data_IF_990692943618
#
_entry.id   IF_990692943618
#
_cell.length_a   1.000
_cell.length_b   1.000
_cell.length_c   1.000
_cell.angle_alpha   90.00
_cell.angle_beta   90.00
_cell.angle_gamma   90.00
#
_symmetry.space_group_name_H-M   'P 1'
#
loop_
_entity.id
_entity.type
_entity.pdbx_description
1 polymer ?
#
# COMPACT_ATOMS: atom_id res chain seq x y z
N UNK A 1 16.94 -32.25 -22.76
CA UNK A 1 15.82 -32.86 -21.35
C UNK A 1 15.36 -31.54 -21.40
N UNK A 2 15.98 -30.31 -21.22
CA UNK A 2 15.29 -28.67 -21.08
C UNK A 2 14.31 -28.69 -21.75
N UNK A 3 14.37 -28.75 -22.94
CA UNK A 3 13.40 -28.01 -23.96
C UNK A 3 12.35 -29.26 -23.82
N UNK A 4 12.23 -30.36 -23.00
CA UNK A 4 11.39 -31.44 -23.05
C UNK A 4 10.57 -31.05 -21.58
N UNK A 5 11.10 -30.54 -20.73
CA UNK A 5 10.50 -30.13 -19.37
C UNK A 5 9.80 -28.69 -19.54
N UNK A 6 10.11 -27.96 -20.63
CA UNK A 6 9.74 -26.53 -20.92
C UNK A 6 8.07 -26.29 -21.86
N UNK A 7 8.46 -27.64 -22.30
CA UNK A 7 6.64 -28.17 -23.05
C UNK A 7 6.26 -28.75 -22.13
N UNK A 8 6.34 -30.07 -21.36
CA UNK A 8 5.54 -30.26 -20.70
C UNK A 8 4.97 -29.41 -19.23
N UNK A 9 5.74 -28.46 -18.87
CA UNK A 9 5.43 -27.37 -18.30
C UNK A 9 4.15 -26.41 -18.74
N UNK A 10 4.82 -25.98 -19.91
CA UNK A 10 3.96 -25.15 -21.17
C UNK A 10 2.24 -26.05 -21.09
N UNK A 11 2.31 -27.30 -21.61
CA UNK A 11 1.16 -27.89 -21.30
C UNK A 11 0.02 -27.97 -20.30
N UNK A 12 1.03 -28.19 -19.00
CA UNK A 12 -0.01 -28.01 -17.41
C UNK A 12 -0.34 -27.27 -17.27
N UNK A 13 0.31 -25.70 -17.40
CA UNK A 13 0.04 -24.58 -17.14
C UNK A 13 -1.40 -24.18 -18.04
N UNK A 14 -1.33 -24.49 -19.21
CA UNK A 14 -2.51 -24.33 -20.19
C UNK A 14 -3.69 -25.23 -19.62
N UNK A 15 -3.49 -26.55 -19.10
CA UNK A 15 -4.92 -27.07 -18.89
C UNK A 15 -4.77 -26.49 -17.89
N UNK A 16 -4.34 -26.32 -16.57
CA UNK A 16 -4.98 -25.58 -15.16
C UNK A 16 -5.41 -24.02 -15.93
N UNK A 17 -5.15 -23.00 -16.74
CA UNK A 17 -5.97 -21.97 -17.71
C UNK A 17 -7.21 -22.43 -18.20
N UNK A 18 -6.91 -23.55 -18.86
CA UNK A 18 -8.34 -24.09 -19.24
C UNK A 18 -9.49 -24.57 -18.35
N UNK A 19 -8.64 -25.37 -17.09
CA UNK A 19 -9.90 -25.73 -16.33
C UNK A 19 -10.36 -24.78 -15.79
N UNK A 20 -9.81 -23.54 -15.26
CA UNK A 20 -10.14 -22.22 -14.70
C UNK A 20 -11.06 -21.47 -15.20
N UNK A 21 -10.52 -21.68 -16.28
CA UNK A 21 -11.79 -20.75 -17.77
C UNK A 21 -13.63 -21.52 -17.11
N UNK A 22 -13.52 -22.95 -17.07
CA UNK A 22 -14.84 -23.70 -16.64
C UNK A 22 -15.02 -22.99 -15.78
N UNK A 23 -15.11 -21.85 -14.80
CA UNK A 23 -15.79 -21.27 -13.73
C UNK A 23 -16.00 -20.39 -13.45
N UNK A 24 -16.97 -20.04 -12.95
CA UNK A 24 -17.37 -18.58 -12.72
C UNK A 24 -16.95 -17.95 -11.43
N UNK A 25 -16.07 -17.30 -12.11
CA UNK A 25 -15.72 -16.26 -10.36
C UNK A 25 -16.57 -14.81 -10.06
N UNK A 26 -17.83 -14.43 -11.22
CA UNK A 26 -18.67 -13.53 -10.75
C UNK A 26 -18.87 -13.50 -9.39
N UNK A 27 -19.50 -14.71 -9.13
CA UNK A 27 -19.92 -14.74 -7.73
C UNK A 27 -18.66 -15.77 -6.44
N UNK A 28 -17.91 -15.27 -6.40
CA UNK A 28 -17.01 -15.64 -5.35
C UNK A 28 -17.37 -15.23 -3.93
N UNK A 29 -18.30 -16.04 -3.47
CA UNK A 29 -18.76 -16.16 -2.13
C UNK A 29 -17.86 -16.91 -1.23
N UNK A 30 -17.52 -16.08 0.20
CA UNK A 30 -16.95 -17.08 1.21
C UNK A 30 -14.74 -16.38 1.06
N UNK A 31 -14.73 -17.12 1.65
CA UNK A 31 -13.27 -17.09 1.25
C UNK A 31 -12.58 -18.38 0.66
N UNK A 32 -12.71 -18.15 -0.26
CA UNK A 32 -12.08 -19.61 -1.90
C UNK A 32 -10.79 -19.96 -1.43
N UNK A 33 -9.48 -18.66 -1.05
CA UNK A 33 -8.34 -19.04 -1.22
C UNK A 33 -7.76 -19.30 0.00
N UNK A 34 -8.25 -18.78 1.20
CA UNK A 34 -8.14 -19.20 2.38
C UNK A 34 -8.53 -20.63 2.58
N UNK A 35 -10.11 -21.34 1.97
CA UNK A 35 -10.53 -22.39 2.21
C UNK A 35 -9.76 -23.13 1.78
N UNK A 36 -9.23 -23.04 -0.04
CA UNK A 36 -7.97 -23.64 -0.64
C UNK A 36 -6.82 -23.90 0.46
N UNK A 37 -6.28 -23.00 1.08
CA UNK A 37 -4.96 -23.05 1.70
C UNK A 37 -5.22 -23.67 3.03
N UNK A 38 -5.99 -23.74 3.56
CA UNK A 38 -6.44 -24.81 5.03
C UNK A 38 -6.81 -25.98 4.32
N UNK A 39 -7.22 -26.39 2.97
CA UNK A 39 -7.17 -28.14 2.50
C UNK A 39 -5.91 -28.42 1.99
N UNK A 40 -4.83 -27.67 1.16
CA UNK A 40 -3.50 -28.13 0.58
C UNK A 40 -2.72 -28.13 1.82
N UNK A 41 -2.25 -27.27 3.03
CA UNK A 41 -1.59 -27.32 3.87
C UNK A 41 -2.31 -27.93 5.33
N UNK A 42 -1.60 -29.11 5.81
CA UNK A 42 -1.99 -29.30 6.91
C UNK A 42 -2.03 -28.61 8.32
N UNK A 43 -2.20 -29.12 9.50
CA UNK A 43 -2.43 -27.95 10.77
C UNK A 43 -0.73 -27.91 10.97
N UNK A 44 -0.11 -28.69 10.89
CA UNK A 44 1.35 -28.64 11.10
C UNK A 44 1.99 -27.89 10.47
N UNK A 45 1.73 -27.59 9.19
CA UNK A 45 2.40 -26.95 8.34
C UNK A 45 2.02 -25.50 8.47
N UNK A 46 0.59 -25.31 8.65
CA UNK A 46 -0.01 -24.22 9.28
C UNK A 46 0.42 -23.38 10.59
N UNK A 47 0.58 -24.34 11.50
CA UNK A 47 1.07 -23.92 12.65
C UNK A 47 2.67 -23.62 12.38
N UNK A 48 3.61 -24.13 11.99
CA UNK A 48 4.77 -23.68 11.59
C UNK A 48 5.01 -22.39 10.91
N UNK A 49 3.99 -22.32 10.03
CA UNK A 49 4.10 -21.22 9.13
C UNK A 49 3.34 -19.71 9.96
N UNK A 50 3.01 -19.94 11.24
CA UNK A 50 2.48 -18.93 12.73
C UNK A 50 1.08 -18.88 12.24
N UNK A 51 0.17 -19.22 11.17
CA UNK A 51 -0.98 -19.38 11.11
C UNK A 51 -2.34 -19.72 11.29
N UNK A 52 -2.94 -18.98 11.76
CA UNK A 52 -4.26 -19.47 12.65
C UNK A 52 -5.27 -18.81 12.31
N UNK A 53 -6.07 -19.11 11.54
CA UNK A 53 -7.33 -18.67 10.97
C UNK A 53 -8.37 -18.10 11.97
N UNK A 54 -8.88 -17.28 12.05
CA UNK A 54 -9.91 -16.90 13.18
C UNK A 54 -11.43 -17.09 12.25
N UNK A 55 -12.00 -17.82 13.09
CA UNK A 55 -13.44 -18.08 12.57
C UNK A 55 -14.65 -16.76 11.95
N UNK A 56 -14.99 -16.45 10.79
CA UNK A 56 -15.42 -15.63 10.70
C UNK A 56 -17.07 -15.29 11.49
N UNK A 57 -17.14 -16.24 12.37
CA UNK A 57 -18.31 -15.79 13.46
C UNK A 57 -17.92 -14.82 14.55
N UNK A 58 -16.16 -15.30 14.73
CA UNK A 58 -15.67 -14.83 15.70
C UNK A 58 -15.35 -13.04 15.13
N UNK A 59 -14.81 -12.93 14.06
CA UNK A 59 -14.20 -11.58 13.44
C UNK A 59 -16.10 -10.38 13.27
N UNK A 60 -16.93 -11.22 12.97
CA UNK A 60 -18.40 -10.14 13.09
C UNK A 60 -18.70 -10.02 14.26
N UNK A 61 -18.16 -10.67 15.15
CA UNK A 61 -18.29 -10.80 16.58
C UNK A 61 -17.70 -9.38 17.30
N UNK A 62 -16.55 -9.39 17.10
CA UNK A 62 -15.53 -8.25 17.29
C UNK A 62 -16.05 -7.21 16.85
N UNK A 63 -15.71 -7.34 15.39
CA UNK A 63 -16.17 -6.09 14.66
C UNK A 63 -17.63 -5.45 14.67
N UNK A 64 -18.74 -6.18 16.07
CA UNK A 64 -19.99 -5.29 16.40
C UNK A 64 -19.89 -5.12 17.42
N UNK A 65 -18.51 -6.16 18.29
CA UNK A 65 -18.54 -5.10 19.86
C UNK A 65 -18.04 -3.67 19.77
N UNK A 66 -16.78 -3.63 18.72
CA UNK A 66 -16.50 -2.26 18.34
C UNK A 66 -17.15 -1.27 17.81
N UNK A 67 -18.54 -1.68 17.11
CA UNK A 67 -19.46 -0.62 16.54
C UNK A 67 -19.02 -0.18 15.21
N UNK A 68 -17.57 -1.01 14.53
CA UNK A 68 -17.97 -1.00 13.36
C UNK A 68 -18.93 -1.18 12.38
N UNK A 69 -19.94 -0.73 12.36
CA UNK A 69 -21.13 -0.80 11.78
C UNK A 69 -22.18 0.20 11.11
N UNK A 70 -22.88 -0.11 10.25
CA UNK A 70 -23.39 1.24 9.20
C UNK A 70 -22.70 2.60 8.66
N UNK A 71 -23.19 3.66 8.51
CA UNK A 71 -22.63 4.23 7.72
C UNK A 71 -21.70 5.63 8.73
N UNK A 72 -21.99 5.26 9.77
CA UNK A 72 -20.79 6.10 10.60
C UNK A 72 -19.40 5.47 10.86
N UNK A 73 -19.11 4.55 10.23
CA UNK A 73 -17.41 3.91 9.58
C UNK A 73 -17.05 4.67 8.74
N UNK A 74 -17.29 5.23 8.05
CA UNK A 74 -16.93 5.38 6.61
C UNK A 74 -16.03 6.93 6.59
N UNK A 75 -16.10 7.57 7.93
CA UNK A 75 -15.23 8.67 8.57
C UNK A 75 -14.07 7.70 9.59
N UNK A 76 -13.99 6.47 10.00
CA UNK A 76 -13.86 5.90 10.93
C UNK A 76 -12.01 5.12 10.46
N UNK A 77 -11.03 5.01 11.11
CA UNK A 77 -9.80 4.27 10.45
C UNK A 77 -9.76 2.92 11.48
N UNK A 78 -9.53 1.84 10.54
CA UNK A 78 -9.46 -0.04 11.39
C UNK A 78 -7.92 0.24 11.04
N UNK A 79 -7.51 -0.14 12.12
CA UNK A 79 -6.07 -0.84 12.12
C UNK A 79 -6.25 -2.68 12.32
N UNK A 80 -5.45 -3.78 11.67
CA UNK A 80 -5.44 -5.08 11.91
C UNK A 80 -4.12 -4.96 12.38
N UNK A 81 -3.10 -4.82 13.46
CA UNK A 81 -1.93 -5.16 13.44
C UNK A 81 -1.33 -6.18 13.24
N UNK A 82 -1.82 -7.34 13.13
CA UNK A 82 -0.97 -8.81 13.14
C UNK A 82 -2.39 -9.50 12.10
N UNK A 83 -2.70 -8.85 10.48
CA UNK A 83 -3.43 -9.52 10.33
C UNK A 83 -3.31 -10.70 9.75
N UNK A 84 -2.83 -11.43 9.26
CA UNK A 84 -2.39 -12.74 8.97
C UNK A 84 -3.06 -12.88 7.25
N UNK A 85 -3.99 -13.74 7.29
CA UNK A 85 -4.45 -13.60 6.20
C UNK A 85 -5.62 -12.86 5.67
N UNK A 86 -6.24 -11.85 6.21
CA UNK A 86 -6.71 -10.66 6.08
C UNK A 86 -8.50 -11.00 6.36
N UNK A 87 -8.71 -11.94 7.33
CA UNK A 87 -9.99 -12.19 7.89
C UNK A 87 -11.04 -11.18 7.87
N UNK A 88 -9.93 -10.47 9.25
CA UNK A 88 -10.56 -8.86 9.71
C UNK A 88 -11.00 -7.91 8.64
N UNK A 89 -10.19 -7.65 7.60
CA UNK A 89 -9.81 -6.65 6.46
C UNK A 89 -10.70 -7.26 5.98
N UNK A 90 -11.16 -8.16 5.39
CA UNK A 90 -11.95 -8.49 4.22
C UNK A 90 -13.72 -7.97 4.79
N UNK A 91 -13.73 -8.86 6.41
CA UNK A 91 -15.01 -8.40 6.76
C UNK A 91 -15.49 -6.93 7.08
N UNK A 92 -14.08 -6.39 7.59
CA UNK A 92 -14.30 -4.67 7.30
C UNK A 92 -14.56 -4.55 6.69
N UNK A 93 -13.86 -4.33 5.23
CA UNK A 93 -13.79 -3.75 3.90
C UNK A 93 -15.74 -4.53 3.09
N UNK A 94 -16.25 -5.83 3.19
CA UNK A 94 -17.46 -5.88 3.20
C UNK A 94 -18.59 -4.75 3.61
N UNK A 95 -18.49 -4.13 5.29
CA UNK A 95 -19.03 -3.66 5.88
C UNK A 95 -18.68 -2.14 5.50
N UNK A 96 -17.86 -1.87 5.68
CA UNK A 96 -17.49 -0.04 4.58
C UNK A 96 -17.77 0.14 3.14
N UNK A 97 -17.46 -1.07 2.04
CA UNK A 97 -18.49 -1.06 0.70
C UNK A 97 -19.96 -1.10 1.21
N UNK A 98 -20.53 -1.54 1.78
CA UNK A 98 -22.08 -1.64 2.18
C UNK A 98 -22.45 -0.21 2.99
N UNK A 99 -21.72 0.33 3.75
CA UNK A 99 -21.71 1.36 4.38
C UNK A 99 -21.72 2.46 3.04
N UNK A 100 -20.95 2.48 2.14
CA UNK A 100 -20.74 3.01 1.21
C UNK A 100 -21.45 3.37 -0.01
N UNK A 101 -22.20 2.42 -0.50
CA UNK A 101 -23.48 2.57 -1.40
C UNK A 101 -24.24 3.46 -1.54
N UNK A 102 -24.91 4.49 -0.38
CA UNK A 102 -25.59 5.79 -0.41
C UNK A 102 -24.46 7.02 -0.81
N UNK A 103 -23.72 6.62 -0.08
CA UNK A 103 -22.90 8.13 -0.08
C UNK A 103 -22.04 8.11 -1.49
N UNK A 104 -21.82 6.70 -2.23
CA UNK A 104 -21.14 6.50 -3.69
C UNK A 104 -22.39 7.16 -4.79
N UNK A 105 -23.49 7.18 -4.13
CA UNK A 105 -24.42 7.48 -5.51
C UNK A 105 -23.99 9.50 -5.37
N UNK A 106 -23.83 9.86 -4.71
CA UNK A 106 -23.48 11.36 -3.99
C UNK A 106 -22.22 11.55 -4.63
N UNK A 107 -21.20 11.24 -4.51
CA UNK A 107 -19.64 11.47 -4.16
C UNK A 107 -19.03 10.48 -5.60
N UNK A 108 -19.79 9.31 -5.99
CA UNK A 108 -19.01 8.29 -6.66
C UNK A 108 -17.99 7.53 -6.25
N UNK A 109 -18.04 6.28 -6.73
CA UNK A 109 -17.28 4.84 -6.32
C UNK A 109 -15.54 5.40 -6.35
N UNK A 110 -15.60 6.26 -6.98
CA UNK A 110 -13.76 6.66 -7.89
C UNK A 110 -13.23 7.53 -6.10
N UNK A 111 -14.00 8.69 -5.68
CA UNK A 111 -14.03 9.08 -4.41
C UNK A 111 -13.99 8.13 -3.23
N UNK A 112 -14.84 7.30 -3.05
CA UNK A 112 -14.67 6.16 -1.97
C UNK A 112 -13.33 5.66 -2.23
N UNK A 113 -13.03 4.99 -2.98
CA UNK A 113 -11.84 4.17 -2.78
C UNK A 113 -10.43 5.04 -2.93
N UNK A 114 -10.30 6.30 -3.02
CA UNK A 114 -9.37 6.41 -3.42
C UNK A 114 -9.28 7.17 -1.54
N UNK A 115 -10.41 7.48 -1.10
CA UNK A 115 -10.62 7.40 0.70
C UNK A 115 -10.25 6.22 1.05
N UNK A 116 -10.73 5.19 0.57
CA UNK A 116 -10.27 3.77 1.79
C UNK A 116 -8.51 3.36 1.33
N UNK A 117 -8.20 3.45 0.18
CA UNK A 117 -7.16 3.09 0.29
C UNK A 117 -6.20 3.96 0.15
N UNK A 118 -5.95 5.42 -0.41
CA UNK A 118 -5.05 6.70 0.11
C UNK A 118 -5.01 6.90 1.42
N UNK A 119 -6.27 7.26 1.56
CA UNK A 119 -6.29 7.72 3.25
C UNK A 119 -6.31 6.75 4.56
N UNK A 120 -6.11 5.20 3.93
CA UNK A 120 -5.91 3.91 4.87
C UNK A 120 -6.93 4.26 5.84
N UNK A 121 -8.09 4.02 5.44
CA UNK A 121 -9.48 3.75 6.53
C UNK A 121 -9.65 2.63 7.03
N UNK A 122 -8.76 1.79 6.15
CA UNK A 122 -8.96 -0.04 6.67
C UNK A 122 -7.31 -0.09 6.35
N UNK A 123 -6.93 -0.04 7.42
CA UNK A 123 -5.02 -1.13 7.27
C UNK A 123 -4.68 -2.17 7.84
N UNK A 124 -3.54 -2.80 7.54
CA UNK A 124 -3.24 -3.96 8.01
C UNK A 124 -2.07 -4.39 7.86
N UNK A 125 -1.52 -4.80 9.53
CA UNK A 125 -0.10 -5.00 9.26
C UNK A 125 0.45 -6.78 9.31
N UNK A 126 1.06 -7.35 8.86
CA UNK A 126 1.97 -8.26 8.96
C UNK A 126 3.27 -8.89 8.88
N UNK A 127 4.06 -9.40 9.99
CA UNK A 127 5.04 -9.23 9.22
C UNK A 127 5.43 -10.59 8.39
N UNK A 128 4.63 -11.69 8.17
CA UNK A 128 4.77 -12.96 7.38
C UNK A 128 4.54 -12.72 5.42
N UNK A 129 5.04 -12.36 5.36
CA UNK A 129 5.08 -11.93 3.34
C UNK A 129 3.97 -12.92 2.41
N UNK A 130 3.66 -14.07 3.07
CA UNK A 130 2.94 -14.76 2.31
C UNK A 130 1.61 -14.91 2.96
N UNK A 131 1.46 -13.99 4.23
CA UNK A 131 -0.12 -13.82 4.48
C UNK A 131 -0.15 -12.55 4.06
N UNK A 132 0.47 -11.19 4.60
CA UNK A 132 0.28 -9.84 3.85
C UNK A 132 -0.37 -10.35 2.13
N UNK A 133 0.75 -11.01 1.57
CA UNK A 133 0.09 -11.69 0.22
C UNK A 133 -1.43 -11.89 -0.16
N UNK A 134 -2.27 -13.00 0.49
CA UNK A 134 -2.89 -13.42 0.49
C UNK A 134 -4.01 -12.62 1.05
N UNK A 135 -3.94 -11.43 2.25
CA UNK A 135 -4.70 -10.77 2.46
C UNK A 135 -4.64 -9.54 1.13
N UNK A 136 -4.01 -9.66 0.79
CA UNK A 136 -3.94 -8.31 -0.65
C UNK A 136 -4.97 -9.10 -1.58
N UNK A 137 -4.55 -10.17 -1.63
CA UNK A 137 -5.17 -10.89 -3.07
C UNK A 137 -6.91 -11.11 -2.25
N UNK A 138 -7.64 -11.27 -1.31
CA UNK A 138 -8.49 -11.44 -0.56
C UNK A 138 -9.40 -10.04 -0.35
N UNK A 139 -8.64 -9.02 -0.18
CA UNK A 139 -9.26 -7.85 -0.19
C UNK A 139 -9.42 -7.22 -1.43
N UNK A 140 -8.95 -7.94 -2.45
CA UNK A 140 -8.71 -7.13 -4.00
C UNK A 140 -10.13 -7.93 -4.52
N UNK A 141 -10.64 -9.18 -4.10
CA UNK A 141 -11.47 -9.97 -4.68
C UNK A 141 -12.74 -9.53 -4.37
N UNK A 142 -12.70 -8.88 -3.04
CA UNK A 142 -13.95 -7.94 -2.38
C UNK A 142 -14.23 -7.03 -2.81
N UNK A 143 -13.05 -5.99 -3.58
CA UNK A 143 -13.02 -4.58 -3.99
C UNK A 143 -13.07 -4.79 -5.53
N UNK A 144 -13.19 -5.90 -6.17
CA UNK A 144 -13.57 -5.28 -7.48
C UNK A 144 -14.93 -5.32 -8.00
N UNK A 145 -15.76 -5.48 -7.23
CA UNK A 145 -17.44 -4.92 -7.84
C UNK A 145 -17.51 -3.28 -7.78
N UNK A 146 -16.46 -3.06 -6.68
CA UNK A 146 -16.20 -1.36 -6.74
C UNK A 146 -16.03 -0.52 -7.62
N UNK A 147 -14.57 -1.21 -7.56
CA UNK A 147 -13.82 -0.71 -8.45
C UNK A 147 -13.81 -0.61 -9.81
N UNK A 148 -14.96 -1.91 -10.30
CA UNK A 148 -15.43 -1.80 -11.57
C UNK A 148 -16.53 -0.63 -12.00
N UNK A 149 -17.38 -0.08 -10.93
CA UNK A 149 -18.29 1.28 -10.75
C UNK A 149 -17.45 2.18 -10.55
N UNK A 150 -16.21 2.23 -10.26
CA UNK A 150 -15.16 3.39 -10.33
C UNK A 150 -14.71 3.99 -11.73
N UNK A 151 -14.43 2.72 -12.13
CA UNK A 151 -14.35 2.72 -13.91
C UNK A 151 -15.26 2.90 -14.86
N UNK A 152 -16.24 2.65 -14.41
CA UNK A 152 -17.71 3.08 -15.38
C UNK A 152 -17.65 4.55 -15.27
N UNK A 153 -17.53 4.82 -13.89
CA UNK A 153 -17.33 6.82 -13.59
C UNK A 153 -15.94 7.44 -13.92
N UNK A 154 -15.19 6.88 -13.71
CA UNK A 154 -13.87 7.44 -14.16
C UNK A 154 -13.21 6.67 -14.75
N UNK A 155 -13.01 6.34 -16.28
CA UNK A 155 -12.39 5.00 -17.70
C UNK A 155 -10.63 5.18 -17.57
N UNK A 156 -10.39 6.19 -16.18
CA UNK A 156 -8.86 6.31 -16.44
C UNK A 156 -8.61 6.51 -14.52
N UNK A 157 -9.20 5.58 -14.09
CA UNK A 157 -9.28 5.09 -12.42
C UNK A 157 -8.51 4.56 -11.97
N UNK A 158 -7.74 4.77 -11.43
CA UNK A 158 -6.34 4.14 -11.11
C UNK A 158 -6.33 3.71 -9.49
N UNK A 159 -6.39 2.90 -8.60
CA UNK A 159 -5.70 2.25 -8.02
C UNK A 159 -4.32 1.81 -7.51
N UNK A 160 -3.18 2.95 -6.75
CA UNK A 160 -2.41 2.41 -7.06
C UNK A 160 -1.66 1.42 -6.16
N UNK A 161 -2.33 1.82 -4.63
CA UNK A 161 -2.09 1.23 -3.58
C UNK A 161 -3.31 0.02 -2.98
N UNK A 162 -2.86 -0.42 -1.95
CA UNK A 162 -3.75 -1.31 -0.93
C UNK A 162 -3.33 -1.01 0.02
N UNK A 163 -4.07 -1.27 1.38
CA UNK A 163 -3.73 -0.98 2.92
C UNK A 163 -3.34 -1.88 3.78
N UNK A 164 -2.25 -2.74 2.91
CA UNK A 164 -1.82 -3.90 3.37
C UNK A 164 -0.45 -4.08 3.28
N UNK A 165 0.17 -3.83 4.59
CA UNK A 165 1.46 -3.90 4.77
C UNK A 165 2.09 -4.61 5.08
N UNK A 166 3.70 -5.06 4.71
CA UNK A 166 4.55 -5.77 5.98
C UNK A 166 5.34 -5.17 6.64
N UNK A 167 4.89 -5.80 7.80
CA UNK A 167 5.63 -4.49 8.85
C UNK A 167 6.30 -5.37 10.37
N UNK A 168 6.35 -4.96 11.27
CA UNK A 168 7.06 -5.34 12.26
C UNK A 168 5.89 -4.63 12.99
N UNK A 169 4.83 -4.59 13.63
CA UNK A 169 3.71 -3.53 14.23
C UNK A 169 4.10 -3.29 15.63
N UNK A 170 5.80 -4.11 15.96
CA UNK A 170 6.21 -4.28 17.61
C UNK A 170 7.11 -2.98 17.54
N UNK A 171 8.21 -2.52 16.24
CA UNK A 171 9.06 -2.04 16.03
C UNK A 171 8.84 -0.77 16.11
N UNK A 172 9.42 -0.30 17.79
CA UNK A 172 9.68 1.23 17.45
C UNK A 172 10.28 2.13 17.09
N UNK A 173 10.23 2.16 15.77
CA UNK A 173 11.16 2.91 14.66
C UNK A 173 11.42 4.38 14.90
N UNK A 174 11.42 5.14 16.34
CA UNK A 174 11.78 5.77 17.10
C UNK A 174 13.16 5.61 18.13
N UNK A 175 12.84 4.12 18.19
CA UNK A 175 13.58 3.62 19.34
C UNK A 175 14.64 2.82 19.16
N UNK A 176 14.91 2.26 17.62
CA UNK A 176 15.46 1.36 16.87
C UNK A 176 17.40 1.21 17.00
N UNK A 177 17.71 0.62 17.10
CA UNK A 177 19.37 1.14 17.35
C UNK A 177 19.99 1.16 15.84
N UNK A 178 19.03 0.35 14.71
CA UNK A 178 19.63 0.54 13.68
C UNK A 178 18.78 1.54 12.72
N UNK A 179 18.02 2.27 13.20
CA UNK A 179 17.23 3.58 12.17
C UNK A 179 17.24 4.87 13.06
N UNK A 180 17.81 5.71 13.24
CA UNK A 180 17.94 7.35 13.20
C UNK A 180 17.44 8.04 12.71
N UNK A 181 15.64 8.98 13.52
CA UNK A 181 15.14 9.86 12.95
C UNK A 181 15.87 11.05 13.96
N UNK A 182 16.12 12.26 13.20
CA UNK A 182 17.18 13.06 13.84
C UNK A 182 16.08 14.37 12.83
N UNK A 183 15.86 15.53 13.46
CA UNK A 183 15.50 16.66 12.72
C UNK A 183 16.64 17.55 12.41
N UNK A 184 16.92 18.15 11.47
CA UNK A 184 18.16 19.21 10.89
C UNK A 184 17.66 20.26 10.23
N UNK A 185 18.47 21.22 10.26
CA UNK A 185 18.25 22.54 9.92
C UNK A 185 18.80 22.29 8.62
N UNK A 186 18.39 22.84 7.27
CA UNK A 186 19.62 23.37 5.83
C UNK A 186 19.52 24.86 6.31
N UNK A 187 20.87 25.39 5.55
CA UNK A 187 21.46 26.39 5.41
C UNK A 187 20.33 27.82 5.06
N UNK A 188 19.04 27.11 4.33
CA UNK A 188 18.03 28.07 4.25
C UNK A 188 16.88 28.25 5.38
N UNK A 189 17.13 27.60 6.36
CA UNK A 189 16.24 27.73 7.38
C UNK A 189 15.12 26.69 7.54
N UNK A 190 15.12 25.65 6.52
CA UNK A 190 13.91 24.92 6.83
C UNK A 190 14.76 23.34 6.90
N UNK A 191 13.67 23.33 8.02
CA UNK A 191 13.93 22.00 8.45
C UNK A 191 13.22 20.23 8.20
N UNK A 192 14.30 19.67 8.03
CA UNK A 192 13.87 18.52 7.62
C UNK A 192 13.95 16.76 8.40
N UNK A 193 13.60 15.91 8.22
CA UNK A 193 13.36 14.66 8.86
C UNK A 193 14.53 14.23 8.57
N UNK A 194 15.87 13.31 9.07
CA UNK A 194 16.81 12.71 8.51
C UNK A 194 16.73 11.29 8.88
N UNK A 195 16.35 10.61 8.16
CA UNK A 195 15.87 9.23 8.30
C UNK A 195 17.18 8.66 7.98
N UNK A 196 18.20 7.95 8.89
CA UNK A 196 19.44 7.07 8.90
C UNK A 196 18.83 5.67 9.21
N UNK A 197 18.69 4.72 8.25
CA UNK A 197 17.94 3.15 7.94
C UNK A 197 19.49 2.58 7.49
N UNK A 198 19.88 1.46 8.31
CA UNK A 198 20.56 0.36 7.85
C UNK A 198 19.82 -0.57 6.96
N UNK A 199 20.66 -0.69 5.84
CA UNK A 199 20.26 -1.97 4.29
C UNK A 199 20.36 -3.18 4.81
N UNK A 200 19.71 -4.19 4.68
CA UNK A 200 19.30 -5.09 4.49
C UNK A 200 20.88 -6.68 3.95
N UNK A 201 21.73 -5.80 4.26
CA UNK A 201 23.60 -5.97 3.29
C UNK A 201 24.58 -5.11 4.07
N UNK A 202 25.52 -5.86 4.04
CA UNK A 202 26.77 -5.43 5.00
C UNK A 202 27.10 -4.09 4.69
N UNK A 203 27.55 -3.21 5.74
CA UNK A 203 28.00 -1.70 5.67
C UNK A 203 27.35 -0.91 4.37
N UNK A 204 26.28 -0.47 4.73
CA UNK A 204 25.10 0.29 4.02
C UNK A 204 24.13 0.81 5.12
N UNK A 205 24.49 2.22 5.11
CA UNK A 205 23.39 3.11 5.45
C UNK A 205 23.12 4.24 4.40
N UNK A 206 21.17 4.11 4.80
CA UNK A 206 19.98 4.74 3.81
C UNK A 206 20.02 5.56 4.91
N UNK A 207 20.45 7.12 3.98
CA UNK A 207 19.95 8.58 4.56
C UNK A 207 18.92 9.25 3.55
N UNK A 208 17.62 9.22 4.23
CA UNK A 208 16.49 9.56 3.29
C UNK A 208 16.53 11.32 4.13
N UNK A 209 16.31 12.05 3.30
CA UNK A 209 15.76 13.36 3.76
C UNK A 209 14.50 13.90 3.59
N UNK A 210 13.34 13.61 4.46
CA UNK A 210 11.68 13.96 4.39
C UNK A 210 11.48 15.68 5.09
N UNK A 211 10.45 16.04 4.19
CA UNK A 211 10.13 17.48 4.37
C UNK A 211 9.10 17.04 6.42
N UNK A 212 10.13 18.41 6.62
CA UNK A 212 9.62 18.47 8.51
C UNK A 212 8.02 19.03 8.46
N UNK A 213 6.83 18.82 8.63
CA UNK A 213 5.48 18.21 8.03
C UNK A 213 5.24 20.02 9.19
N UNK A 214 5.87 20.33 10.29
CA UNK A 214 5.38 22.28 10.75
C UNK A 214 6.04 22.86 9.59
N UNK A 215 6.76 22.60 8.98
CA UNK A 215 7.72 23.43 8.04
C UNK A 215 6.66 23.52 6.77
N UNK A 216 6.63 22.41 6.42
CA UNK A 216 4.80 22.30 5.55
C UNK A 216 4.19 22.90 5.66
N UNK A 217 3.52 22.64 7.19
CA UNK A 217 2.20 23.77 6.88
C UNK A 217 2.70 24.78 7.20
N UNK A 218 3.52 25.93 7.40
CA UNK A 218 3.56 27.19 7.74
C UNK A 218 4.07 27.59 6.33
N UNK A 219 4.38 26.86 5.07
CA UNK A 219 5.34 27.41 3.67
C UNK A 219 4.25 26.64 2.54
N UNK A 220 3.28 25.30 2.89
CA UNK A 220 2.01 25.42 1.73
C UNK A 220 0.95 25.73 2.15
N UNK A 221 -0.18 25.33 1.51
CA UNK A 221 -1.73 25.44 1.45
C UNK A 221 -2.21 23.96 2.17
N UNK A 222 -0.98 22.54 2.60
CA UNK A 222 -1.82 21.69 3.38
C UNK A 222 -2.00 21.85 4.90
N UNK A 223 -3.13 21.74 5.32
CA UNK A 223 -3.31 21.68 6.13
C UNK A 223 -3.49 20.71 7.45
N UNK A 224 -3.23 19.42 7.03
CA UNK A 224 -3.23 18.26 7.98
C UNK A 224 -2.58 17.78 7.30
N UNK A 225 -2.35 16.52 8.55
CA UNK A 225 -0.91 15.29 8.76
C UNK A 225 -1.71 14.59 7.46
N UNK A 226 -2.92 14.48 7.03
CA UNK A 226 -3.49 13.22 6.04
C UNK A 226 -3.05 14.12 4.71
N UNK A 227 -3.38 15.25 4.55
CA UNK A 227 -2.42 15.93 3.15
C UNK A 227 -1.21 15.80 3.18
N UNK A 228 -0.37 16.51 3.90
CA UNK A 228 0.80 15.74 3.93
C UNK A 228 1.19 14.30 3.65
N UNK A 229 0.71 13.38 3.87
CA UNK A 229 0.77 11.72 3.36
C UNK A 229 0.58 11.76 2.48
N UNK A 230 -0.42 12.39 1.94
CA UNK A 230 -1.01 12.49 0.39
C UNK A 230 0.18 12.86 -0.43
N UNK A 231 0.58 14.76 -0.08
CA UNK A 231 1.55 14.80 -0.87
C UNK A 231 2.61 13.88 -0.88
N UNK A 232 3.29 13.37 0.04
CA UNK A 232 4.44 12.45 0.28
C UNK A 232 4.46 11.44 -0.90
N UNK A 233 2.72 10.56 -0.65
CA UNK A 233 2.40 9.88 -1.85
C UNK A 233 2.87 9.96 -2.99
N UNK A 234 2.76 10.88 -3.64
CA UNK A 234 2.86 11.67 -5.02
C UNK A 234 4.13 11.78 -5.41
N UNK A 235 4.41 12.66 -4.14
CA UNK A 235 6.39 12.47 -4.55
C UNK A 235 6.77 11.29 -5.12
N UNK A 236 5.95 10.13 -3.87
CA UNK A 236 7.07 8.79 -4.31
C UNK A 236 6.74 7.84 -5.13
N UNK A 237 5.53 8.49 -5.71
CA UNK A 237 4.49 8.17 -7.38
C UNK A 237 6.17 8.49 -8.39
N UNK A 238 5.66 9.71 -8.26
CA UNK A 238 6.75 10.48 -9.00
C UNK A 238 8.22 9.80 -9.21
N UNK A 239 8.92 9.29 -8.21
CA UNK A 239 9.95 8.99 -8.03
C UNK A 239 10.09 8.03 -8.54
N UNK A 240 8.73 6.47 -8.22
CA UNK A 240 8.82 5.50 -8.88
C UNK A 240 8.66 5.45 -10.27
N UNK A 241 7.45 6.66 -10.68
CA UNK A 241 7.51 6.22 -12.11
C UNK A 241 8.93 6.92 -13.10
N UNK A 242 9.59 7.85 -12.76
CA UNK A 242 11.52 8.14 -13.59
C UNK A 242 11.80 7.41 -13.00
N UNK A 243 11.95 6.29 -11.82
CA UNK A 243 13.35 5.81 -11.97
C UNK A 243 12.86 3.94 -12.68
N UNK A 244 11.70 4.20 -12.64
CA UNK A 244 11.20 2.88 -13.72
C UNK A 244 11.53 3.33 -15.29
N UNK A 245 11.14 4.24 -15.55
CA UNK A 245 11.37 4.63 -17.33
C UNK A 245 13.08 4.88 -16.86
N UNK A 246 13.79 4.75 -16.42
CA UNK A 246 15.17 5.06 -16.22
C UNK A 246 15.69 6.74 -16.37
N UNK A 247 14.69 7.80 -16.61
CA UNK A 247 15.04 9.01 -16.76
C UNK A 247 15.86 9.67 -15.46
N UNK A 248 15.52 9.06 -14.50
CA UNK A 248 16.33 9.74 -13.17
C UNK A 248 16.51 11.21 -13.40
N UNK A 249 15.14 12.33 -12.98
CA UNK A 249 14.96 13.15 -13.79
C UNK A 249 13.42 13.42 -12.96
N UNK A 250 13.46 14.42 -12.42
CA UNK A 250 11.96 14.72 -11.41
C UNK A 250 11.15 15.84 -12.28
N UNK A 251 10.31 15.29 -13.40
CA UNK A 251 9.36 16.08 -13.91
C UNK A 251 8.01 16.59 -13.13
N UNK A 252 8.59 17.83 -13.24
CA UNK A 252 7.62 19.04 -12.50
C UNK A 252 6.35 18.69 -12.81
N UNK A 253 5.72 18.69 -14.25
CA UNK A 253 4.37 18.71 -14.70
C UNK A 253 4.02 16.81 -14.57
N UNK A 254 4.85 16.17 -14.08
CA UNK A 254 4.35 14.82 -13.42
C UNK A 254 4.00 14.77 -11.62
N UNK A 255 5.09 15.28 -11.61
CA UNK A 255 4.81 15.65 -9.71
C UNK A 255 3.18 16.06 -9.81
N UNK A 256 2.99 17.58 -10.23
CA UNK A 256 1.91 18.46 -10.27
C UNK A 256 0.43 17.32 -10.60
N UNK A 257 0.33 16.09 -11.52
CA UNK A 257 -0.28 15.40 -11.97
C UNK A 257 -0.58 14.78 -10.70
N UNK A 258 0.40 13.78 -9.83
CA UNK A 258 0.85 12.64 -8.68
C UNK A 258 -0.03 14.07 -7.85
N UNK A 259 0.22 15.53 -7.46
CA UNK A 259 -0.38 15.45 -6.95
C UNK A 259 -1.84 16.09 -6.64
N UNK A 260 -2.30 16.40 -7.98
CA UNK A 260 -3.71 16.35 -8.36
C UNK A 260 -4.84 14.77 -8.07
N UNK A 261 -3.99 13.93 -8.30
CA UNK A 261 -4.26 12.56 -7.72
C UNK A 261 -4.79 12.34 -6.34
N UNK A 262 -4.26 12.88 -5.54
CA UNK A 262 -4.45 12.82 -3.93
C UNK A 262 -4.90 14.23 -2.90
N UNK A 263 -4.62 15.40 -3.87
CA UNK A 263 -5.06 16.28 -2.97
C UNK A 263 -6.17 17.19 -4.09
N UNK A 264 -7.36 17.65 -3.71
CA UNK A 264 -8.48 18.78 -3.86
C UNK A 264 -7.76 19.97 -3.66
N UNK A 265 -7.91 21.01 -4.60
CA UNK A 265 -8.19 22.67 -4.53
C UNK A 265 -6.84 23.43 -3.30
N UNK A 266 -5.68 22.96 -3.93
CA UNK A 266 -4.15 23.47 -3.55
C UNK A 266 -3.61 24.27 -4.73
N UNK A 267 -2.76 24.93 -3.98
CA UNK A 267 -1.74 26.06 -4.73
C UNK A 267 -0.77 25.37 -5.52
N UNK A 268 -1.12 24.47 -6.49
CA UNK A 268 0.03 23.06 -7.13
C UNK A 268 1.22 23.50 -7.70
N UNK A 269 1.76 25.18 -8.05
CA UNK A 269 3.10 25.64 -8.02
C UNK A 269 3.69 25.95 -6.93
N UNK A 270 2.84 26.14 -5.88
CA UNK A 270 3.73 25.75 -4.48
C UNK A 270 4.29 24.88 -3.86
N UNK A 271 3.26 23.50 -4.36
CA UNK A 271 3.80 22.33 -3.76
C UNK A 271 4.69 21.80 -4.41
N UNK A 272 4.85 21.88 -6.01
CA UNK A 272 5.78 21.02 -7.14
C UNK A 272 6.96 22.34 -6.56
N UNK A 273 7.01 23.31 -6.03
CA UNK A 273 8.12 24.22 -6.20
C UNK A 273 8.94 23.60 -4.06
N UNK A 274 7.84 23.51 -3.47
CA UNK A 274 8.36 23.08 -2.03
C UNK A 274 8.54 21.66 -2.23
N UNK A 275 8.00 20.27 -2.87
CA UNK A 275 8.26 19.16 -2.72
C UNK A 275 9.45 18.64 -4.14
N UNK A 276 10.01 19.63 -4.79
CA UNK A 276 10.97 18.88 -5.66
C UNK A 276 12.69 18.65 -5.40
N UNK A 277 12.51 19.75 -4.34
CA UNK A 277 14.05 18.91 -3.65
C UNK A 277 14.03 17.65 -3.02
N UNK A 278 13.23 17.29 -2.34
CA UNK A 278 12.76 15.91 -1.69
C UNK A 278 13.03 14.87 -2.82
N UNK A 279 11.82 15.19 -3.95
CA UNK A 279 11.92 14.09 -5.02
C UNK A 279 12.95 14.00 -5.87
N UNK A 280 13.68 15.03 -6.11
CA UNK A 280 15.02 14.65 -6.68
C UNK A 280 16.04 14.12 -5.80
N UNK A 281 16.06 14.30 -4.29
CA UNK A 281 16.78 13.80 -3.14
C UNK A 281 16.56 12.34 -3.32
N UNK A 282 15.59 11.77 -2.93
CA UNK A 282 14.92 10.85 -3.40
C UNK A 282 15.13 9.82 -4.80
N UNK A 283 15.02 10.24 -5.42
CA UNK A 283 15.41 10.16 -7.02
C UNK A 283 16.73 9.58 -7.30
N UNK A 284 17.66 10.41 -6.41
CA UNK A 284 19.04 10.40 -6.33
C UNK A 284 19.87 9.14 -5.56
N UNK A 285 18.73 8.97 -4.45
CA UNK A 285 19.14 7.97 -3.35
C UNK A 285 19.10 6.50 -4.16
N UNK A 286 17.70 6.65 -4.93
CA UNK A 286 16.93 5.28 -6.20
C UNK A 286 18.29 4.73 -6.74
N UNK A 287 18.93 6.07 -7.35
CA UNK A 287 19.85 6.00 -8.23
C UNK A 287 21.09 5.38 -7.83
N UNK A 288 21.89 6.34 -6.30
CA UNK A 288 22.75 5.67 -5.86
C UNK A 288 22.63 3.84 -5.54
N UNK A 289 21.73 3.24 -5.19
CA UNK A 289 21.36 2.30 -4.58
C UNK A 289 21.52 1.08 -5.26
N UNK A 290 20.63 1.47 -6.83
CA UNK A 290 20.73 0.64 -8.03
C UNK A 290 22.06 0.50 -8.85
N UNK A 291 22.79 1.69 -8.45
CA UNK A 291 24.16 1.48 -8.80
C UNK A 291 25.13 0.96 -8.33
N UNK A 292 25.47 1.01 -6.55
CA UNK A 292 25.86 -0.51 -5.64
C UNK A 292 25.15 -1.11 -5.63
N UNK A 293 24.10 -2.14 -5.27
CA UNK A 293 23.82 -2.93 -5.33
C UNK A 293 23.05 -3.57 -6.72
N UNK A 294 22.82 -3.49 -7.43
CA UNK A 294 22.13 -4.26 -8.78
C UNK A 294 20.81 -3.94 -8.45
N UNK A 295 20.60 -5.41 -9.22
CA UNK A 295 19.00 -5.80 -9.65
C UNK A 295 17.67 -5.30 -8.20
N UNK A 296 16.86 -4.98 -9.01
CA UNK A 296 15.37 -4.14 -7.84
C UNK A 296 15.53 -5.17 -7.28
N UNK A 297 15.83 -6.30 -6.39
CA UNK A 297 15.28 -6.74 -5.23
C UNK A 297 15.40 -5.93 -3.60
N UNK A 298 16.52 -4.88 -3.50
CA UNK A 298 16.65 -3.75 -2.65
C UNK A 298 15.80 -2.86 -3.16
N UNK A 299 15.41 -2.10 -3.89
CA UNK A 299 14.69 -1.07 -4.38
C UNK A 299 13.04 -1.96 -3.87
N UNK A 300 12.77 -3.08 -4.07
CA UNK A 300 11.44 -3.92 -3.60
C UNK A 300 11.50 -3.69 -2.10
N UNK A 301 12.59 -4.78 -1.48
CA UNK A 301 12.97 -4.18 0.00
C UNK A 301 12.82 -2.70 0.57
N UNK A 302 13.27 -1.39 0.12
CA UNK A 302 12.90 -0.32 0.22
C UNK A 302 11.91 0.26 0.30
N UNK A 303 10.75 0.11 -0.67
CA UNK A 303 9.58 -0.13 -0.85
C UNK A 303 8.79 -0.87 0.27
N UNK A 304 9.42 -2.05 1.01
CA UNK A 304 8.58 -2.32 1.77
C UNK A 304 9.11 -2.26 3.35
N UNK A 305 10.25 -1.31 3.05
CA UNK A 305 10.75 -0.50 4.70
C UNK A 305 9.64 1.34 4.21
N UNK A 306 9.13 1.97 2.73
CA UNK A 306 9.03 3.22 2.95
C UNK A 306 7.56 2.89 2.98
N UNK A 307 6.71 2.14 2.81
CA UNK A 307 5.48 1.87 2.63
C UNK A 307 4.66 1.14 4.18
#
# INVERSE_FOLDING_TARGET
>A
MAEKQKGRFGEALADIILTLYKFDFSEIVGDPLGTLYQRYFDKETRKALGEFYTPIEVVKYILDAVGYEGQGIIHKRLLDPACGSGTFLVEALRRYLKASERIADEEGWSSILKRLCNEYCIAGFDIHPFATFMAQMQFMLVLIPAYKKAMEEDPHFVLNRLPIFRTDSLVDETKGESRKVTIEESVRGIRHILIDTGLPVDGGNLKIKMPYDKDVFGKTDLLNVQEYFAALQAVFDTVKESARDEKYEVDKGELERNFKRYLKDKEWNRLVSFFTPYAKHFLQKFKELKATFGDGKLIKSVEDITD
#
